data_IF_842711632875
#
_entry.id   IF_842711632875
#
_cell.length_a   1.000
_cell.length_b   1.000
_cell.length_c   1.000
_cell.angle_alpha   90.00
_cell.angle_beta   90.00
_cell.angle_gamma   90.00
#
_symmetry.space_group_name_H-M   'P 1'
#
loop_
_entity.id
_entity.type
_entity.pdbx_description
1 polymer ?
#
# COMPACT_ATOMS: atom_id res chain seq x y z
N UNK A 1 -4.47 -11.72 22.41
CA UNK A 1 -4.44 -12.98 22.50
C UNK A 1 -4.44 -13.05 20.88
N UNK A 2 -3.17 -13.20 19.93
CA UNK A 2 -2.82 -13.59 18.74
C UNK A 2 -4.08 -14.76 18.09
N UNK A 3 -4.84 -15.33 17.46
CA UNK A 3 -5.39 -16.30 16.98
C UNK A 3 -4.16 -16.39 16.28
N UNK A 4 -4.26 -17.60 16.43
CA UNK A 4 -3.20 -18.19 14.97
C UNK A 4 -3.96 -17.95 14.11
N UNK A 5 -3.04 -17.71 12.67
CA UNK A 5 -3.83 -17.29 11.16
C UNK A 5 -5.11 -19.29 10.71
N UNK A 6 -4.35 -20.11 11.61
CA UNK A 6 -4.46 -21.36 10.52
C UNK A 6 -5.89 -21.65 11.57
N UNK A 7 -6.36 -21.23 12.35
CA UNK A 7 -7.50 -21.23 13.27
C UNK A 7 -8.66 -20.15 12.65
N UNK A 8 -8.23 -18.83 12.28
CA UNK A 8 -9.07 -18.18 11.93
C UNK A 8 -9.44 -18.80 10.39
N UNK A 9 -8.37 -18.75 9.43
CA UNK A 9 -9.04 -19.78 7.84
C UNK A 9 -9.87 -21.19 7.68
N UNK A 10 -9.73 -22.09 8.78
CA UNK A 10 -10.38 -22.98 9.62
C UNK A 10 -11.79 -22.42 9.95
N UNK A 11 -11.82 -21.48 10.68
CA UNK A 11 -13.15 -20.86 11.11
C UNK A 11 -13.83 -20.03 10.32
N UNK A 12 -13.17 -19.39 8.98
CA UNK A 12 -13.96 -18.62 8.25
C UNK A 12 -14.25 -19.81 7.05
N UNK A 13 -14.21 -20.84 7.17
CA UNK A 13 -14.24 -22.03 6.06
C UNK A 13 -15.15 -22.85 6.93
N UNK A 14 -15.63 -22.80 7.71
CA UNK A 14 -16.24 -23.95 8.75
C UNK A 14 -15.47 -25.04 9.00
N UNK A 15 -14.58 -25.18 8.60
CA UNK A 15 -13.93 -26.31 8.97
C UNK A 15 -13.20 -26.90 11.01
N UNK A 16 -13.60 -27.70 11.03
CA UNK A 16 -12.93 -28.54 12.17
C UNK A 16 -11.82 -28.46 12.66
N UNK A 17 -11.91 -27.73 13.76
CA UNK A 17 -10.13 -27.13 14.64
C UNK A 17 -10.01 -28.30 15.65
N UNK A 18 -11.11 -29.24 16.15
CA UNK A 18 -10.62 -29.70 17.28
C UNK A 18 -11.25 -31.48 16.70
N UNK A 19 -10.90 -32.58 17.06
CA UNK A 19 -10.78 -33.70 17.24
C UNK A 19 -11.25 -34.88 18.38
N UNK A 20 -12.44 -35.53 18.04
CA UNK A 20 -12.72 -35.90 19.40
C UNK A 20 -12.29 -36.94 20.41
N UNK A 21 -11.11 -36.61 21.36
CA UNK A 21 -11.25 -37.66 22.09
C UNK A 21 -11.06 -39.10 22.45
N UNK A 22 -10.66 -39.89 22.36
CA UNK A 22 -11.58 -41.62 22.97
C UNK A 22 -10.55 -42.00 23.89
N UNK A 23 -10.70 -42.44 24.84
CA UNK A 23 -10.23 -43.84 25.61
C UNK A 23 -9.89 -44.67 24.91
N UNK A 24 -8.91 -45.41 26.10
CA UNK A 24 -8.82 -47.11 25.68
C UNK A 24 -9.65 -48.03 25.21
N UNK A 25 -10.48 -47.47 26.10
CA UNK A 25 -12.24 -48.76 25.59
C UNK A 25 -12.87 -48.17 24.33
N UNK A 26 -12.46 -46.68 23.79
CA UNK A 26 -13.55 -46.84 22.93
C UNK A 26 -14.19 -45.66 23.18
N UNK A 27 -14.47 -44.75 24.30
CA UNK A 27 -15.42 -44.08 24.97
C UNK A 27 -14.90 -42.56 24.49
N UNK A 28 -15.80 -41.77 23.51
CA UNK A 28 -15.49 -40.22 23.88
C UNK A 28 -15.81 -39.69 25.25
N UNK A 29 -14.06 -39.12 25.62
CA UNK A 29 -13.60 -38.84 26.28
C UNK A 29 -12.84 -36.98 26.21
N UNK A 30 -13.48 -36.47 25.56
CA UNK A 30 -13.52 -35.00 25.29
C UNK A 30 -13.29 -34.44 23.76
N UNK A 31 -13.14 -33.11 23.64
CA UNK A 31 -12.20 -32.58 22.48
C UNK A 31 -10.64 -32.14 22.54
N UNK A 32 -9.77 -33.04 21.65
CA UNK A 32 -8.69 -32.22 21.74
C UNK A 32 -8.15 -31.11 20.21
N UNK A 33 -7.55 -30.07 20.75
CA UNK A 33 -7.13 -29.42 19.37
C UNK A 33 -6.07 -30.37 18.73
N UNK A 34 -6.48 -29.88 17.47
CA UNK A 34 -5.44 -30.58 16.37
C UNK A 34 -4.70 -29.80 16.03
N UNK A 35 -3.07 -30.49 15.92
CA UNK A 35 -1.77 -29.84 15.66
C UNK A 35 -1.83 -29.01 14.58
N UNK A 36 -1.08 -28.05 14.39
CA UNK A 36 -0.37 -27.37 13.45
C UNK A 36 -0.42 -28.24 12.23
N UNK A 37 -0.21 -29.19 11.97
CA UNK A 37 0.23 -29.69 10.57
C UNK A 37 -1.04 -30.54 10.35
N UNK A 38 -2.21 -31.18 11.37
CA UNK A 38 -3.16 -31.40 11.05
C UNK A 38 -4.30 -30.63 10.65
N UNK A 39 -4.13 -29.54 11.16
CA UNK A 39 -5.13 -28.24 10.52
C UNK A 39 -4.88 -27.63 9.20
N UNK A 40 -3.28 -27.92 9.30
CA UNK A 40 -3.40 -27.50 7.69
C UNK A 40 -3.73 -28.40 6.65
N UNK A 41 -3.54 -29.91 6.94
CA UNK A 41 -4.12 -30.80 6.11
C UNK A 41 -5.38 -31.14 6.09
N UNK A 42 -6.25 -30.44 7.05
CA UNK A 42 -7.91 -30.70 7.16
C UNK A 42 -8.17 -29.43 6.21
N UNK A 43 -7.51 -28.30 6.00
CA UNK A 43 -7.83 -27.24 5.46
C UNK A 43 -7.67 -27.62 3.94
N UNK A 44 -6.97 -28.34 3.35
CA UNK A 44 -6.18 -28.64 2.28
C UNK A 44 -7.31 -29.87 1.85
N UNK A 45 -7.57 -30.57 2.50
CA UNK A 45 -8.91 -31.84 2.22
C UNK A 45 -9.94 -31.39 1.95
N UNK A 46 -10.17 -30.43 3.06
CA UNK A 46 -11.90 -29.83 2.68
C UNK A 46 -11.92 -28.37 2.15
N UNK A 47 -10.94 -27.54 1.73
CA UNK A 47 -11.39 -26.92 1.16
C UNK A 47 -11.75 -26.43 -0.26
N UNK A 48 -13.04 -26.28 -0.45
CA UNK A 48 -13.55 -26.05 -1.75
C UNK A 48 -12.67 -25.98 -3.03
N UNK A 49 -12.37 -27.09 -3.69
CA UNK A 49 -11.56 -26.73 -4.87
C UNK A 49 -12.28 -27.01 -5.70
N UNK A 50 -12.03 -25.63 -6.79
CA UNK A 50 -12.67 -25.42 -8.15
C UNK A 50 -11.75 -25.44 -9.18
N UNK A 51 -12.30 -26.97 -9.58
CA UNK A 51 -11.79 -27.26 -10.86
C UNK A 51 -12.80 -27.90 -11.55
N UNK A 52 -13.24 -26.79 -12.93
CA UNK A 52 -14.20 -27.15 -13.64
C UNK A 52 -15.44 -27.13 -13.41
N UNK A 53 -16.22 -25.94 -14.04
CA UNK A 53 -17.78 -25.83 -14.40
C UNK A 53 -18.61 -26.54 -13.43
N UNK A 54 -18.76 -27.47 -12.39
CA UNK A 54 -19.29 -27.79 -11.41
C UNK A 54 -20.22 -27.25 -10.36
N UNK A 55 -20.75 -26.62 -10.28
CA UNK A 55 -21.58 -26.13 -8.92
C UNK A 55 -21.14 -26.61 -7.35
N UNK A 56 -19.60 -25.89 -7.10
CA UNK A 56 -19.40 -25.58 -5.98
C UNK A 56 -18.95 -24.34 -5.72
N UNK A 57 -19.09 -23.70 -4.34
CA UNK A 57 -18.26 -22.56 -4.45
C UNK A 57 -16.62 -22.43 -4.10
N UNK A 58 -16.25 -22.07 -5.30
CA UNK A 58 -15.16 -21.82 -5.88
C UNK A 58 -14.53 -20.64 -4.64
N UNK A 59 -13.89 -21.14 -3.40
CA UNK A 59 -12.74 -21.08 -2.77
C UNK A 59 -11.91 -20.19 -3.03
N UNK A 60 -12.12 -18.61 -2.95
CA UNK A 60 -10.82 -17.67 -2.85
C UNK A 60 -10.30 -16.88 -1.83
N UNK A 61 -9.17 -17.75 -1.53
CA UNK A 61 -8.43 -17.16 -0.20
C UNK A 61 -7.31 -15.78 -0.95
N UNK A 62 -7.86 -14.94 0.06
CA UNK A 62 -7.61 -13.52 0.00
C UNK A 62 -6.80 -13.43 0.72
N UNK A 63 -5.34 -12.80 0.85
CA UNK A 63 -4.06 -12.70 1.53
C UNK A 63 -3.46 -11.00 1.56
N UNK A 64 -4.32 -10.34 2.54
CA UNK A 64 -3.96 -8.38 1.72
C UNK A 64 -2.77 -8.37 2.72
N UNK A 65 -1.97 -8.87 3.20
CA UNK A 65 -0.38 -8.49 3.49
C UNK A 65 0.70 -9.79 3.38
N UNK A 66 0.57 -10.13 1.71
CA UNK A 66 1.44 -11.61 1.38
C UNK A 66 2.87 -11.36 1.97
N UNK A 67 3.41 -10.08 2.10
CA UNK A 67 4.67 -10.11 2.22
C UNK A 67 5.43 -10.65 3.84
N UNK A 68 4.02 -10.65 5.17
CA UNK A 68 4.25 -10.88 6.39
C UNK A 68 4.52 -12.43 6.16
N UNK A 69 3.97 -13.35 4.90
CA UNK A 69 3.97 -14.71 5.30
C UNK A 69 5.23 -15.92 5.36
N UNK A 70 5.45 -16.15 6.89
CA UNK A 70 6.31 -16.72 7.20
C UNK A 70 6.69 -18.11 5.60
N UNK A 71 8.30 -18.49 5.34
CA UNK A 71 8.52 -19.55 4.80
C UNK A 71 7.31 -20.69 4.85
N UNK A 72 7.12 -21.06 5.65
CA UNK A 72 6.28 -22.38 5.92
C UNK A 72 4.81 -22.20 5.71
N UNK A 73 4.44 -21.42 5.58
CA UNK A 73 2.91 -20.84 4.87
C UNK A 73 3.24 -20.46 3.31
N UNK A 74 3.97 -19.95 3.08
CA UNK A 74 4.46 -19.99 2.04
C UNK A 74 4.35 -21.35 0.69
N UNK A 75 5.19 -22.18 1.49
CA UNK A 75 5.21 -23.66 0.62
C UNK A 75 3.67 -24.20 1.02
N UNK A 76 3.37 -24.44 1.95
CA UNK A 76 1.98 -24.85 1.66
C UNK A 76 0.43 -24.39 0.70
N UNK A 77 0.62 -22.84 0.71
CA UNK A 77 0.18 -22.16 -0.22
C UNK A 77 0.13 -22.69 -1.31
N UNK A 78 1.63 -23.29 -1.94
CA UNK A 78 2.16 -23.58 -3.10
C UNK A 78 1.05 -25.21 -2.95
N UNK A 79 0.89 -25.69 -2.16
CA UNK A 79 0.35 -27.23 -1.98
C UNK A 79 -1.07 -26.94 -2.28
N UNK A 80 -2.05 -25.97 -1.44
CA UNK A 80 -3.11 -25.72 -2.00
C UNK A 80 -3.75 -25.36 -3.43
N UNK A 81 -2.22 -24.36 -3.78
CA UNK A 81 -2.73 -23.65 -5.10
C UNK A 81 -2.93 -25.22 -6.32
N UNK A 82 -1.43 -26.01 -5.91
CA UNK A 82 -1.46 -27.34 -6.74
C UNK A 82 -2.68 -28.52 -6.94
N UNK A 83 -3.71 -28.50 -5.21
CA UNK A 83 -4.56 -29.08 -5.08
C UNK A 83 -5.75 -28.15 -5.78
N UNK A 84 -5.63 -26.83 -6.40
CA UNK A 84 -6.37 -26.22 -7.06
C UNK A 84 -7.28 -25.03 -6.60
N UNK A 85 -6.83 -25.03 -5.14
CA UNK A 85 -7.43 -23.39 -4.57
C UNK A 85 -6.73 -22.59 -5.73
N UNK A 86 -7.50 -21.81 -5.07
CA UNK A 86 -7.80 -20.20 -5.53
C UNK A 86 -7.09 -19.07 -5.08
N UNK A 87 -5.62 -18.14 -5.16
CA UNK A 87 -5.03 -17.99 -3.95
C UNK A 87 -5.34 -16.27 -4.74
N UNK A 88 -5.09 -15.14 -3.84
CA UNK A 88 -5.43 -13.89 -4.18
C UNK A 88 -4.11 -13.23 -3.08
N UNK A 89 -3.01 -13.12 -3.61
CA UNK A 89 -1.55 -12.49 -2.87
C UNK A 89 -1.59 -10.74 -3.04
N UNK A 90 -2.12 -9.73 -1.94
CA UNK A 90 -1.88 -8.48 -2.23
C UNK A 90 -0.60 -8.40 -1.51
N UNK A 91 0.64 -7.39 -1.94
CA UNK A 91 2.11 -6.98 -1.57
C UNK A 91 2.31 -5.47 -2.06
N UNK A 92 2.56 -4.71 -1.06
CA UNK A 92 3.31 -3.93 -1.68
C UNK A 92 4.69 -3.73 -2.42
N UNK A 93 5.34 -4.70 -2.75
CA UNK A 93 6.00 -5.05 -3.35
C UNK A 93 6.61 -6.81 -3.45
N UNK A 94 6.62 -7.08 -4.59
CA UNK A 94 6.51 -8.88 -4.61
C UNK A 94 8.22 -9.13 -4.34
N UNK A 95 8.35 -9.89 -3.65
CA UNK A 95 8.89 -10.90 -2.96
C UNK A 95 10.08 -11.36 -3.82
N UNK A 96 9.37 -11.49 -4.64
CA UNK A 96 10.53 -12.33 -5.71
C UNK A 96 11.12 -13.71 -5.78
N UNK A 97 10.12 -14.64 -4.94
CA UNK A 97 10.84 -16.07 -4.23
C UNK A 97 9.51 -16.24 -3.56
N UNK A 98 9.94 -17.78 -4.15
CA UNK A 98 8.56 -19.00 -3.43
C UNK A 98 7.39 -18.88 -4.32
N UNK A 99 6.10 -19.29 -3.95
CA UNK A 99 5.20 -19.04 -4.96
C UNK A 99 4.77 -17.68 -5.52
N UNK A 100 5.52 -17.15 -4.92
CA UNK A 100 5.43 -15.54 -5.34
C UNK A 100 6.42 -15.52 -7.02
N UNK A 101 6.90 -16.49 -7.93
CA UNK A 101 7.92 -16.56 -8.80
C UNK A 101 6.36 -17.25 -9.81
N UNK A 102 5.53 -18.09 -9.57
CA UNK A 102 5.09 -18.59 -10.29
C UNK A 102 3.17 -17.94 -10.37
N UNK A 103 2.80 -17.00 -9.33
CA UNK A 103 1.88 -16.64 -9.30
C UNK A 103 1.87 -15.73 -10.44
N UNK A 104 0.62 -15.23 -10.77
CA UNK A 104 0.33 -13.87 -12.29
C UNK A 104 0.44 -12.80 -11.05
N UNK A 105 1.47 -12.07 -11.63
CA UNK A 105 1.45 -10.25 -11.47
C UNK A 105 0.35 -9.31 -11.87
N UNK A 106 -0.21 -8.84 -11.12
CA UNK A 106 -1.00 -7.45 -11.28
C UNK A 106 -0.76 -6.27 -10.38
N UNK A 107 0.05 -5.73 -11.60
CA UNK A 107 0.46 -4.67 -10.58
C UNK A 107 -0.88 -3.31 -10.55
N UNK A 108 -1.27 -2.71 -9.31
CA UNK A 108 -2.36 -1.75 -9.33
C UNK A 108 -1.96 -0.16 -9.55
N UNK A 109 -2.15 0.59 -10.15
CA UNK A 109 -2.33 1.91 -10.54
C UNK A 109 -2.13 2.58 -9.05
N UNK A 110 -2.16 3.57 -8.44
CA UNK A 110 -2.40 4.83 -7.47
C UNK A 110 -3.78 5.08 -8.27
N UNK A 111 -4.57 5.41 -7.46
CA UNK A 111 -6.42 6.04 -7.90
C UNK A 111 -5.92 7.57 -8.44
N UNK A 112 -6.43 7.85 -9.53
CA UNK A 112 -6.78 9.43 -9.97
C UNK A 112 -6.99 10.40 -8.77
N UNK A 113 -6.48 11.34 -8.92
CA UNK A 113 -7.49 12.84 -7.62
C UNK A 113 -8.81 13.14 -8.71
N UNK A 114 -9.21 12.35 -9.42
CA UNK A 114 -10.39 12.05 -10.09
C UNK A 114 -11.29 11.10 -9.28
N UNK A 115 -10.65 10.44 -9.14
CA UNK A 115 -11.48 8.89 -8.71
C UNK A 115 -12.03 9.21 -7.14
N UNK A 116 -10.38 10.07 -6.42
CA UNK A 116 -10.45 10.45 -4.84
C UNK A 116 -11.58 11.66 -4.92
N UNK A 117 -11.77 12.39 -5.76
CA UNK A 117 -13.09 13.38 -5.44
C UNK A 117 -14.26 12.66 -5.70
N UNK A 118 -14.29 11.68 -6.36
CA UNK A 118 -15.90 10.50 -6.48
C UNK A 118 -15.70 9.67 -5.41
N UNK A 119 -14.58 8.98 -4.77
CA UNK A 119 -14.51 8.63 -3.60
C UNK A 119 -15.19 9.32 -2.18
N UNK A 120 -14.95 10.88 -1.50
CA UNK A 120 -15.02 11.69 -1.12
C UNK A 120 -16.58 11.96 -1.19
N UNK A 121 -16.68 12.52 -2.32
CA UNK A 121 -18.08 12.87 -2.77
C UNK A 121 -19.69 11.88 -1.96
N UNK A 122 -18.92 10.52 -2.67
CA UNK A 122 -19.71 9.59 -2.35
C UNK A 122 -19.96 8.58 -0.80
N UNK A 123 -19.07 9.35 0.09
CA UNK A 123 -19.14 8.95 1.49
C UNK A 123 -19.98 10.10 2.23
N UNK A 124 -19.35 11.44 1.54
CA UNK A 124 -20.37 12.29 1.77
C UNK A 124 -21.72 12.24 1.89
N UNK A 125 -22.08 11.93 0.37
CA UNK A 125 -23.46 11.36 0.55
C UNK A 125 -24.26 10.26 1.39
N UNK A 126 -23.05 9.03 1.87
CA UNK A 126 -23.28 8.13 2.49
C UNK A 126 -23.75 8.54 3.95
N UNK A 127 -22.87 9.46 4.25
CA UNK A 127 -22.95 10.26 5.78
C UNK A 127 -24.06 11.77 5.58
N UNK A 128 -25.14 11.93 5.02
CA UNK A 128 -25.68 12.56 4.58
C UNK A 128 -25.28 14.36 5.13
N UNK A 129 -23.55 14.34 4.88
CA UNK A 129 -23.09 15.47 4.66
C UNK A 129 -23.47 16.11 3.36
N UNK A 130 -24.00 17.17 3.47
CA UNK A 130 -23.89 18.17 2.48
C UNK A 130 -22.47 19.01 1.97
N UNK A 131 -21.61 19.02 1.31
CA UNK A 131 -20.21 19.34 1.00
C UNK A 131 -20.65 20.30 -0.35
N UNK A 132 -20.04 21.21 -0.56
CA UNK A 132 -19.58 22.00 -1.59
C UNK A 132 -18.42 21.84 -1.90
N UNK A 133 -18.67 21.84 -3.17
CA UNK A 133 -17.18 21.43 -4.51
C UNK A 133 -15.83 22.12 -4.18
N UNK A 134 -16.15 23.45 -3.55
CA UNK A 134 -14.46 23.94 -3.03
C UNK A 134 -14.09 23.69 -1.77
N UNK A 135 -15.34 22.99 -0.62
CA UNK A 135 -15.06 22.17 0.43
C UNK A 135 -14.07 20.97 0.18
N UNK A 136 -14.65 20.14 -1.07
CA UNK A 136 -13.92 19.20 -1.31
C UNK A 136 -12.71 19.25 -1.91
N UNK A 137 -12.38 20.21 -2.78
CA UNK A 137 -10.66 20.90 -3.35
C UNK A 137 -9.91 21.48 -1.98
N UNK A 138 -10.63 22.04 -1.04
CA UNK A 138 -10.05 22.12 0.37
C UNK A 138 -9.35 20.93 0.99
N UNK A 139 -10.03 19.94 1.16
CA UNK A 139 -9.93 18.52 1.60
C UNK A 139 -9.10 17.59 0.87
N UNK A 140 -9.09 17.50 -0.30
CA UNK A 140 -8.39 16.37 -1.12
C UNK A 140 -7.03 16.36 -1.25
N UNK A 141 -6.13 17.78 -1.28
CA UNK A 141 -5.15 17.63 0.00
C UNK A 141 -4.53 16.93 0.42
N UNK A 142 -5.41 17.06 1.81
CA UNK A 142 -5.19 16.35 2.68
C UNK A 142 -5.47 14.56 3.03
N UNK A 143 -6.06 14.24 1.58
CA UNK A 143 -6.29 12.93 1.51
C UNK A 143 -5.61 12.52 0.51
N UNK A 144 -4.27 12.99 -0.43
CA UNK A 144 -3.70 12.38 -1.42
C UNK A 144 -4.57 12.02 -2.53
N UNK A 145 -3.73 10.83 -2.53
CA UNK A 145 -4.06 9.60 -3.40
C UNK A 145 -4.83 8.10 -2.66
N UNK A 146 -5.06 8.27 -1.46
CA UNK A 146 -5.40 7.39 -0.69
C UNK A 146 -7.09 7.16 -0.41
N UNK A 147 -7.66 6.71 -0.80
CA UNK A 147 -9.37 6.11 -0.68
C UNK A 147 -9.26 6.36 0.61
N UNK A 148 -9.19 5.49 1.23
CA UNK A 148 -9.34 5.28 3.00
C UNK A 148 -8.86 6.41 3.72
N UNK A 149 -8.07 7.43 3.48
CA UNK A 149 -8.07 8.36 4.07
C UNK A 149 -8.81 9.54 3.48
N UNK A 150 -9.24 9.00 2.38
CA UNK A 150 -10.78 10.36 1.94
C UNK A 150 -11.59 10.38 2.58
N UNK A 151 -11.86 9.16 2.97
CA UNK A 151 -13.18 7.74 3.56
C UNK A 151 -12.69 9.06 5.05
N UNK A 152 -11.76 8.66 5.39
CA UNK A 152 -11.45 9.52 6.81
C UNK A 152 -11.45 10.80 7.29
N UNK A 153 -11.09 11.42 6.35
CA UNK A 153 -11.30 13.03 5.92
C UNK A 153 -12.71 13.49 5.67
N UNK A 154 -13.65 13.05 5.45
CA UNK A 154 -14.91 13.21 5.13
C UNK A 154 -15.78 12.69 6.65
N UNK A 155 -15.67 11.39 7.22
CA UNK A 155 -15.73 11.70 8.70
C UNK A 155 -15.72 12.26 9.53
N UNK A 156 -14.37 13.09 9.37
CA UNK A 156 -13.56 13.93 10.45
C UNK A 156 -14.82 15.29 10.05
N UNK A 157 -14.66 15.96 9.35
CA UNK A 157 -15.71 16.84 8.36
C UNK A 157 -16.71 16.80 9.18
N UNK A 158 -17.60 15.79 8.95
CA UNK A 158 -18.39 16.04 9.78
C UNK A 158 -18.69 16.11 11.08
N UNK A 159 -17.75 15.40 11.93
CA UNK A 159 -17.06 15.53 13.36
C UNK A 159 -17.20 17.18 13.37
N UNK A 160 -17.26 17.90 12.74
CA UNK A 160 -16.10 19.27 13.05
C UNK A 160 -14.25 19.24 13.55
N UNK A 161 -13.81 18.12 13.26
CA UNK A 161 -12.68 18.10 13.17
C UNK A 161 -11.82 18.44 12.43
N UNK A 162 -10.89 19.66 12.62
CA UNK A 162 -10.28 19.97 11.37
C UNK A 162 -9.04 19.43 11.27
N UNK A 163 -8.47 19.20 10.28
CA UNK A 163 -7.20 18.34 10.20
C UNK A 163 -6.48 19.83 8.98
N UNK A 164 -5.39 20.05 10.27
CA UNK A 164 -4.34 21.26 9.72
C UNK A 164 -3.13 20.96 8.76
N UNK A 165 -3.24 19.51 8.84
CA UNK A 165 -1.61 18.97 8.24
C UNK A 165 -2.13 18.14 7.51
N UNK A 166 -1.97 18.32 6.20
CA UNK A 166 -1.80 17.17 4.92
C UNK A 166 -1.00 15.82 5.35
N UNK A 167 -1.50 14.59 6.01
CA UNK A 167 -0.92 13.10 6.11
C UNK A 167 -0.10 12.78 5.23
N UNK A 168 -0.02 13.51 4.08
CA UNK A 168 0.54 13.24 3.24
C UNK A 168 1.52 14.13 2.55
N UNK A 169 2.81 14.52 2.44
CA UNK A 169 3.61 14.98 1.44
C UNK A 169 3.88 15.14 0.06
N UNK A 170 2.91 15.37 -0.96
CA UNK A 170 2.72 15.60 -1.89
C UNK A 170 3.89 16.26 -2.62
N UNK A 171 5.09 15.61 -2.83
CA UNK A 171 6.35 16.10 -3.20
C UNK A 171 5.88 16.64 -4.77
N UNK A 172 6.15 18.06 -4.90
CA UNK A 172 6.24 18.67 -6.27
C UNK A 172 7.53 18.34 -6.56
N UNK A 173 7.79 17.73 -7.95
CA UNK A 173 9.42 17.46 -8.12
C UNK A 173 9.62 18.52 -8.72
N UNK A 174 10.08 19.87 -8.00
CA UNK A 174 10.26 21.34 -8.28
C UNK A 174 11.62 21.67 -8.70
N UNK A 175 12.68 20.53 -9.28
CA UNK A 175 14.26 20.40 -9.34
C UNK A 175 14.02 20.92 -10.74
N UNK A 176 12.60 20.31 -11.58
CA UNK A 176 13.05 21.31 -13.19
C UNK A 176 13.29 22.37 -13.04
N UNK A 177 12.32 23.18 -12.16
CA UNK A 177 12.16 24.46 -12.26
C UNK A 177 13.78 24.90 -11.67
N UNK A 178 14.15 24.62 -10.49
CA UNK A 178 15.66 25.15 -10.21
C UNK A 178 16.37 24.90 -10.83
N UNK A 179 16.64 23.87 -12.18
CA UNK A 179 17.72 23.75 -13.08
C UNK A 179 17.67 24.43 -13.85
N UNK A 180 16.20 25.11 -14.36
CA UNK A 180 16.09 26.37 -15.40
C UNK A 180 16.72 27.33 -14.98
N UNK A 181 16.57 27.92 -13.79
CA UNK A 181 16.73 29.13 -13.24
C UNK A 181 18.40 29.09 -12.90
N UNK A 182 19.18 27.91 -12.94
CA UNK A 182 20.10 27.91 -12.44
C UNK A 182 21.46 28.32 -14.55
N UNK A 183 20.54 27.47 -15.23
CA UNK A 183 20.99 28.01 -16.55
C UNK A 183 20.57 29.63 -17.51
N UNK A 184 19.45 30.35 -16.69
CA UNK A 184 19.52 31.80 -17.04
C UNK A 184 20.50 32.41 -16.72
N UNK A 185 21.18 31.99 -15.23
CA UNK A 185 22.43 32.71 -15.04
C UNK A 185 23.32 32.09 -15.61
N UNK A 186 23.70 31.55 -16.19
CA UNK A 186 24.87 30.40 -17.38
C UNK A 186 24.57 31.61 -18.70
N UNK A 187 23.29 31.74 -19.03
CA UNK A 187 23.12 32.42 -20.26
C UNK A 187 23.57 34.09 -20.24
N UNK A 188 23.15 34.48 -18.78
CA UNK A 188 23.57 36.01 -18.61
C UNK A 188 24.88 36.27 -18.89
N UNK A 189 25.88 34.79 -18.18
CA UNK A 189 27.39 34.90 -18.00
C UNK A 189 27.70 35.06 -19.40
N UNK A 190 27.10 34.55 -20.46
CA UNK A 190 28.06 33.92 -21.82
C UNK A 190 27.44 35.56 -22.10
N UNK A 191 26.34 36.21 -22.37
CA UNK A 191 25.78 37.15 -22.80
C UNK A 191 26.79 38.35 -22.40
N UNK A 192 27.17 38.53 -21.27
CA UNK A 192 28.36 39.29 -20.27
C UNK A 192 29.85 38.94 -21.47
N UNK A 193 30.26 37.99 -21.40
CA UNK A 193 31.54 37.39 -22.41
C UNK A 193 31.49 37.71 -24.05
N UNK A 194 30.29 37.84 -24.15
CA UNK A 194 30.39 38.09 -26.03
C UNK A 194 30.03 39.53 -25.98
N UNK A 195 29.45 40.88 -25.11
CA UNK A 195 28.85 41.79 -24.93
C UNK A 195 30.35 42.22 -24.52
N UNK A 196 31.30 41.94 -24.22
CA UNK A 196 32.48 42.50 -23.74
C UNK A 196 32.08 43.13 -22.26
N UNK A 197 30.91 42.55 -21.61
CA UNK A 197 30.81 43.39 -20.57
C UNK A 197 31.34 42.78 -19.24
N UNK A 198 32.10 43.30 -18.05
CA UNK A 198 32.66 42.64 -17.32
C UNK A 198 31.90 42.38 -16.39
N UNK A 199 31.07 43.41 -15.87
CA UNK A 199 29.67 43.47 -14.95
C UNK A 199 29.01 42.45 -14.96
N UNK A 200 28.37 41.99 -16.53
CA UNK A 200 27.38 41.03 -16.23
C UNK A 200 28.08 39.72 -16.53
N UNK A 201 28.66 39.14 -16.89
CA UNK A 201 30.24 38.22 -16.72
C UNK A 201 30.12 37.56 -15.40
N UNK A 202 30.39 38.69 -14.62
CA UNK A 202 30.72 38.54 -13.00
C UNK A 202 29.64 38.07 -12.22
N UNK A 203 28.54 39.01 -12.56
CA UNK A 203 27.36 38.75 -11.77
C UNK A 203 26.40 37.68 -12.29
N UNK A 204 26.52 37.00 -13.43
CA UNK A 204 25.83 35.78 -13.51
C UNK A 204 26.58 34.80 -13.09
N UNK A 205 28.29 34.88 -13.12
CA UNK A 205 28.40 33.67 -12.60
C UNK A 205 28.51 33.89 -10.77
N UNK A 206 29.23 35.02 -10.27
CA UNK A 206 28.21 34.88 -8.94
C UNK A 206 26.75 34.11 -8.31
N UNK A 207 26.14 34.71 -9.10
CA UNK A 207 24.70 34.38 -8.77
C UNK A 207 24.23 32.70 -9.24
N UNK A 208 24.94 31.99 -10.09
CA UNK A 208 25.61 30.63 -10.22
C UNK A 208 25.98 29.81 -9.13
N UNK A 209 27.36 30.41 -8.81
CA UNK A 209 27.94 29.65 -7.90
C UNK A 209 27.04 29.16 -6.45
N UNK A 210 26.64 30.95 -6.19
CA UNK A 210 25.48 30.92 -5.13
C UNK A 210 24.49 30.63 -5.02
N UNK A 211 23.56 29.63 -6.27
CA UNK A 211 22.57 28.92 -6.45
C UNK A 211 22.88 27.73 -6.42
N UNK A 212 23.68 27.20 -6.91
CA UNK A 212 24.58 25.98 -6.72
C UNK A 212 25.16 25.68 -4.98
N UNK A 213 25.69 26.51 -4.50
CA UNK A 213 25.78 26.28 -3.09
C UNK A 213 24.16 26.04 -2.40
N UNK A 214 23.36 26.54 -2.31
CA UNK A 214 22.05 26.84 -1.92
C UNK A 214 21.37 25.69 -2.44
N UNK A 215 21.20 25.27 -3.62
CA UNK A 215 21.08 23.83 -3.83
C UNK A 215 21.75 22.70 -3.27
N UNK A 216 22.88 22.87 -3.07
CA UNK A 216 23.97 22.03 -2.37
C UNK A 216 23.53 21.93 -0.70
N UNK A 217 23.28 23.09 0.12
CA UNK A 217 22.98 23.09 1.04
C UNK A 217 21.15 22.29 1.58
N UNK A 218 20.80 22.94 0.79
CA UNK A 218 19.33 22.36 0.48
C UNK A 218 19.31 20.48 0.62
N UNK A 219 19.97 20.10 -0.30
CA UNK A 219 20.20 18.67 -0.26
C UNK A 219 20.44 18.06 0.67
N UNK A 220 21.40 18.57 1.71
CA UNK A 220 21.99 18.10 2.83
C UNK A 220 21.16 18.13 4.20
N UNK A 221 20.03 18.86 3.82
CA UNK A 221 18.97 19.15 4.96
C UNK A 221 17.92 17.89 4.73
N UNK A 222 17.80 17.28 3.19
CA UNK A 222 16.69 16.35 2.50
C UNK A 222 17.37 14.94 3.71
N UNK A 223 18.36 14.63 3.92
CA UNK A 223 18.87 13.21 4.35
C UNK A 223 18.01 12.72 5.90
N UNK A 224 17.34 13.53 6.63
CA UNK A 224 17.01 13.57 8.01
C UNK A 224 15.76 12.17 7.49
N UNK A 225 16.33 10.86 8.03
CA UNK A 225 15.26 10.06 8.42
C UNK A 225 14.24 9.67 7.67
N UNK A 226 14.81 8.24 7.34
CA UNK A 226 14.00 7.06 6.48
C UNK A 226 13.41 6.37 7.68
N UNK A 227 12.25 6.70 8.22
CA UNK A 227 11.46 6.08 9.07
C UNK A 227 10.80 4.62 8.25
N UNK A 228 11.16 4.00 8.69
CA UNK A 228 11.22 2.23 8.27
C UNK A 228 12.22 1.70 8.08
N UNK A 229 13.11 1.29 9.02
CA UNK A 229 13.99 0.73 9.62
C UNK A 229 13.62 0.28 11.18
#
# INVERSE_FOLDING_TARGET
>A
MRCPWRSLIAMQLDIPTTETQYNKNGDPTGEKDLTVDAIKQEILDNCPKGYRFAYGEDTLLILPEAKRLTTSIRYWLEDMISAGARVVCFAVANPGRDIFLEMLEIELELPSDAHIRLVMAAEAQRQGLEISKSKLAELQPLAGRNPMLARKIIRNEKLGLKQDKPEHTQYVVIMPVIIAMLFSFAVVRFIGMGTGNKGLYITGGVCLVSAMALKQLGNVRGARKRLGQ
#
